data_IF_622956627681
#
_entry.id   IF_622956627681
#
_cell.length_a   1.000
_cell.length_b   1.000
_cell.length_c   1.000
_cell.angle_alpha   90.00
_cell.angle_beta   90.00
_cell.angle_gamma   90.00
#
_symmetry.space_group_name_H-M   'P 1'
#
loop_
_entity.id
_entity.type
_entity.pdbx_description
1 polymer ?
#
# COMPACT_ATOMS: atom_id res chain seq x y z
N UNK A 1 -11.36 -6.55 4.05
CA UNK A 1 -11.79 -5.39 4.84
C UNK A 1 -11.36 -4.27 4.07
N UNK A 2 -11.59 -2.63 4.89
CA UNK A 2 -11.58 -1.13 4.30
C UNK A 2 -12.28 -0.98 3.16
N UNK A 3 -13.74 -1.78 2.83
CA UNK A 3 -14.67 -1.42 1.76
C UNK A 3 -15.91 -0.83 2.74
N UNK A 4 -16.33 -0.27 1.97
CA UNK A 4 -17.75 0.20 1.80
C UNK A 4 -18.84 -1.17 1.44
N UNK A 5 -19.60 -0.99 2.01
CA UNK A 5 -21.34 -1.86 1.36
C UNK A 5 -21.81 -1.33 -0.01
N UNK A 6 -21.36 0.09 -0.33
CA UNK A 6 -22.05 0.82 -1.18
C UNK A 6 -20.97 1.13 -2.31
N UNK A 7 -21.10 1.07 -3.94
CA UNK A 7 -20.16 1.29 -4.73
C UNK A 7 -19.19 2.69 -4.08
N UNK A 8 -18.35 2.78 -5.23
CA UNK A 8 -17.62 3.46 -4.98
C UNK A 8 -15.89 3.93 -6.14
N UNK A 9 -15.49 5.42 -5.90
CA UNK A 9 -13.81 5.14 -6.43
C UNK A 9 -12.77 5.80 -5.76
N UNK A 10 -11.76 5.85 -5.72
CA UNK A 10 -10.64 6.53 -5.01
C UNK A 10 -9.72 6.45 -5.72
N UNK A 11 -9.28 7.91 -6.20
CA UNK A 11 -8.63 8.35 -6.91
C UNK A 11 -7.24 8.84 -6.08
N UNK A 12 -5.86 8.96 -6.69
CA UNK A 12 -4.63 9.63 -5.82
C UNK A 12 -3.44 9.13 -6.42
N UNK A 13 -2.42 10.04 -5.93
CA UNK A 13 -1.20 9.51 -6.40
C UNK A 13 -0.44 8.02 -6.10
N UNK A 14 -0.19 7.33 -6.71
CA UNK A 14 0.74 6.43 -6.42
C UNK A 14 1.75 6.88 -5.80
N UNK A 15 2.57 6.40 -4.56
CA UNK A 15 3.55 6.56 -3.76
C UNK A 15 4.57 5.31 -3.47
N UNK A 16 5.44 4.83 -4.59
CA UNK A 16 6.55 4.07 -4.79
C UNK A 16 7.56 4.65 -3.54
N UNK A 17 8.10 3.57 -2.81
CA UNK A 17 8.62 3.72 -1.89
C UNK A 17 10.06 4.18 -2.69
N UNK A 18 11.28 4.97 -1.99
CA UNK A 18 12.26 5.38 -2.32
C UNK A 18 13.54 4.33 -2.68
N UNK A 19 13.87 3.68 -3.86
CA UNK A 19 15.33 3.32 -4.21
C UNK A 19 15.90 1.75 -2.98
N UNK A 20 14.56 1.50 -2.46
CA UNK A 20 14.91 0.04 -1.55
C UNK A 20 14.00 -1.07 -2.44
N UNK A 21 14.79 -2.43 -2.76
CA UNK A 21 13.67 -3.01 -3.58
C UNK A 21 12.48 -4.05 -2.37
N UNK A 22 12.46 -3.52 -1.27
CA UNK A 22 11.30 -3.84 -0.65
C UNK A 22 11.11 -3.01 0.68
N UNK A 23 9.04 -2.80 0.69
CA UNK A 23 8.78 -2.07 1.19
C UNK A 23 7.37 -2.80 1.90
N UNK A 24 7.90 -3.73 3.27
CA UNK A 24 6.57 -4.41 3.53
C UNK A 24 5.75 -3.96 4.67
N UNK A 25 6.13 -2.81 5.13
CA UNK A 25 5.07 -1.79 6.12
C UNK A 25 5.10 -3.09 7.40
N UNK A 26 5.69 -3.61 7.65
CA UNK A 26 5.65 -4.65 8.78
C UNK A 26 5.93 -3.57 10.38
N UNK A 27 6.30 -2.83 10.57
CA UNK A 27 6.79 -2.12 11.75
C UNK A 27 5.90 -0.90 11.12
N UNK A 28 5.50 0.33 12.56
CA UNK A 28 4.84 1.10 12.48
C UNK A 28 6.10 1.60 12.60
N UNK A 29 6.60 2.10 11.18
CA UNK A 29 7.91 3.91 11.85
C UNK A 29 7.76 5.18 11.24
N UNK A 30 7.72 6.21 12.37
CA UNK A 30 7.26 7.37 12.46
C UNK A 30 7.72 7.79 10.52
N UNK A 31 6.17 8.82 9.81
CA UNK A 31 5.92 9.39 8.69
C UNK A 31 7.92 10.14 8.46
N UNK A 32 8.27 10.66 9.65
CA UNK A 32 9.29 11.96 9.42
C UNK A 32 10.60 11.18 9.78
N UNK A 33 10.83 9.62 10.34
CA UNK A 33 11.38 8.89 10.76
C UNK A 33 11.77 7.57 9.39
N UNK A 34 10.58 7.73 8.80
CA UNK A 34 10.79 6.49 7.72
C UNK A 34 11.65 6.98 6.76
N UNK A 35 12.80 6.12 6.60
CA UNK A 35 13.49 6.88 5.02
C UNK A 35 13.04 6.10 4.00
N UNK A 36 11.93 6.18 4.08
CA UNK A 36 11.12 5.78 2.24
C UNK A 36 9.92 6.24 2.11
N UNK A 37 9.52 6.77 3.55
CA UNK A 37 8.49 7.74 3.20
C UNK A 37 9.05 9.06 2.61
N UNK A 38 9.79 9.45 1.42
CA UNK A 38 10.56 10.54 1.30
C UNK A 38 9.29 11.69 0.53
N UNK A 39 8.15 11.25 0.15
CA UNK A 39 7.21 11.23 -0.79
C UNK A 39 6.90 13.04 -0.59
N UNK A 40 6.80 13.25 0.99
CA UNK A 40 6.14 14.39 1.61
C UNK A 40 6.88 15.56 1.70
N UNK A 41 8.20 15.23 1.25
CA UNK A 41 9.63 16.01 1.68
C UNK A 41 9.95 16.48 -0.11
N UNK A 42 9.68 15.34 -0.96
CA UNK A 42 10.16 15.13 -2.71
C UNK A 42 8.92 16.27 -3.53
N UNK A 43 7.59 15.82 -2.75
CA UNK A 43 6.50 16.49 -3.51
C UNK A 43 6.59 18.23 -3.32
N UNK A 44 7.01 18.73 -5.17
CA UNK A 44 7.24 20.10 -4.89
C UNK A 44 5.91 20.93 -5.32
N UNK A 45 4.60 20.47 -5.25
CA UNK A 45 3.53 20.55 -5.35
C UNK A 45 2.38 21.48 -4.24
N UNK A 46 1.35 21.95 -4.05
CA UNK A 46 0.72 22.17 -3.08
C UNK A 46 -0.27 21.15 -2.32
N UNK A 47 0.42 20.71 -1.48
CA UNK A 47 0.28 19.35 -0.57
C UNK A 47 -0.84 19.40 0.07
N UNK A 48 -1.85 20.36 -0.28
CA UNK A 48 -3.11 20.48 0.56
C UNK A 48 -4.24 20.11 0.50
N UNK A 49 -4.17 19.20 -1.13
CA UNK A 49 -5.50 17.92 -1.10
C UNK A 49 -4.77 16.98 -1.69
N UNK A 50 -3.45 16.31 -1.58
CA UNK A 50 -3.11 15.62 -2.85
C UNK A 50 -3.42 14.28 -1.67
N UNK A 51 -3.98 13.41 -1.93
CA UNK A 51 -4.21 11.44 -1.46
C UNK A 51 -3.61 10.74 -2.05
N UNK A 52 -2.51 10.24 -1.26
CA UNK A 52 -1.90 9.34 -1.25
C UNK A 52 -2.24 7.29 -1.55
N UNK A 53 -1.54 6.82 -2.20
CA UNK A 53 -1.93 5.73 -2.37
C UNK A 53 -0.53 4.88 -2.49
N UNK A 54 -0.62 3.77 -1.39
CA UNK A 54 0.33 2.78 -1.05
C UNK A 54 1.01 1.77 -2.38
N UNK A 55 1.99 1.91 -2.19
CA UNK A 55 2.58 0.33 -3.04
C UNK A 55 3.25 -0.05 -2.06
N UNK A 56 2.88 -2.04 -1.64
CA UNK A 56 3.79 -2.05 -0.68
C UNK A 56 4.10 -3.68 -1.40
N UNK A 57 5.27 -4.72 -0.90
CA UNK A 57 5.33 -5.70 -1.28
C UNK A 57 4.49 -6.29 -0.48
N UNK A 58 4.33 -8.25 -0.86
CA UNK A 58 3.88 -8.79 -0.21
C UNK A 58 4.90 -9.41 0.39
N UNK A 59 5.05 -10.22 1.96
CA UNK A 59 5.94 -10.75 2.68
C UNK A 59 5.82 -10.09 3.99
N UNK A 60 6.85 -10.83 4.99
CA UNK A 60 7.48 -10.17 6.17
C UNK A 60 6.18 -10.50 7.30
N UNK A 61 5.09 -10.12 7.04
CA UNK A 61 3.96 -10.22 8.02
C UNK A 61 2.30 -10.26 7.37
N UNK A 62 1.49 -9.97 8.00
CA UNK A 62 -0.25 -9.92 7.38
C UNK A 62 -0.26 -9.19 6.72
N UNK A 63 -1.38 -8.95 5.64
CA UNK A 63 -1.58 -8.18 5.12
C UNK A 63 -2.50 -6.93 5.39
N UNK A 64 -3.03 -7.27 7.01
CA UNK A 64 -4.09 -6.66 7.67
C UNK A 64 -2.75 -5.41 8.56
N UNK A 65 -1.57 -5.89 8.58
CA UNK A 65 -0.62 -5.00 9.96
C UNK A 65 -0.20 -4.10 8.29
N UNK A 66 0.38 -4.36 7.16
CA UNK A 66 0.62 -3.49 6.25
C UNK A 66 -0.48 -2.61 6.14
N UNK A 67 -2.12 -2.70 5.84
CA UNK A 67 -3.11 -1.70 5.58
C UNK A 67 -3.56 -1.14 6.84
N UNK A 68 -3.51 -0.97 8.57
CA UNK A 68 -2.84 -0.67 9.41
C UNK A 68 -1.67 0.47 9.29
N UNK A 69 -0.39 0.06 8.80
CA UNK A 69 0.35 0.32 8.69
C UNK A 69 0.06 1.52 7.93
N UNK A 70 -0.01 1.48 6.88
CA UNK A 70 -0.39 2.15 5.58
C UNK A 70 -1.70 3.54 6.00
N UNK A 71 -2.45 3.33 6.61
CA UNK A 71 -4.10 4.01 7.11
C UNK A 71 -3.27 5.13 8.31
N UNK A 72 -2.25 4.28 9.25
CA UNK A 72 -1.39 5.54 10.36
C UNK A 72 -0.51 6.38 9.94
N UNK A 73 -0.14 5.75 8.16
CA UNK A 73 0.98 6.50 8.04
C UNK A 73 -0.09 7.92 6.52
N UNK A 74 -1.21 8.04 6.63
CA UNK A 74 -2.58 8.44 6.69
C UNK A 74 -3.00 8.46 4.80
N UNK A 75 -2.59 7.60 4.62
CA UNK A 75 -2.78 6.93 2.89
C UNK A 75 -4.55 6.50 2.98
N UNK A 76 -4.72 6.79 1.49
CA UNK A 76 -6.40 6.39 1.42
C UNK A 76 -6.52 5.10 1.10
N UNK A 77 -5.39 4.37 0.46
CA UNK A 77 -5.61 3.05 -0.06
C UNK A 77 -4.62 2.37 0.03
N UNK A 78 -4.51 0.61 -0.02
CA UNK A 78 -3.06 0.03 -0.22
C UNK A 78 -3.39 -0.62 -1.37
N UNK A 79 -2.04 -1.07 -2.02
CA UNK A 79 -1.74 -1.65 -3.11
C UNK A 79 -0.79 -2.62 -2.66
N UNK A 80 -1.45 -3.79 -2.32
CA UNK A 80 -0.05 -4.79 -1.72
C UNK A 80 0.34 -5.80 -3.50
N UNK A 81 1.63 -5.07 -3.98
CA UNK A 81 2.27 -6.34 -4.65
C UNK A 81 2.61 -7.51 -4.70
N UNK A 82 2.17 -8.32 -4.76
CA UNK A 82 2.68 -10.01 -4.53
C UNK A 82 4.29 -9.67 -5.61
N UNK A 83 4.76 -10.92 -4.58
CA UNK A 83 6.71 -11.09 -4.97
C UNK A 83 6.94 -12.34 -5.65
N UNK A 84 5.31 -13.28 -6.05
CA UNK A 84 5.62 -14.69 -6.85
C UNK A 84 4.94 -14.59 -7.94
N UNK A 85 5.18 -15.41 -8.65
CA UNK A 85 4.48 -15.71 -10.28
C UNK A 85 3.25 -16.48 -9.91
N UNK A 86 2.48 -16.38 -9.15
CA UNK A 86 1.13 -16.49 -8.83
C UNK A 86 -0.11 -16.12 -9.10
N UNK A 87 -1.24 -17.20 -9.19
CA UNK A 87 -2.49 -16.61 -9.37
C UNK A 87 -3.03 -15.77 -7.98
N UNK A 88 -4.00 -14.61 -8.38
CA UNK A 88 -4.12 -13.47 -7.10
C UNK A 88 -5.11 -14.53 -6.67
N UNK A 89 -5.16 -14.45 -5.10
CA UNK A 89 -5.91 -14.61 -4.17
C UNK A 89 -6.48 -14.00 -3.28
N UNK A 90 -7.68 -14.03 -1.95
CA UNK A 90 -7.81 -12.61 -1.47
C UNK A 90 -7.01 -12.49 0.02
N UNK A 91 -6.98 -11.12 0.05
CA UNK A 91 -6.13 -11.00 1.40
C UNK A 91 -6.89 -11.12 2.56
N UNK A 92 -6.73 -12.01 3.32
CA UNK A 92 -7.76 -12.86 4.75
C UNK A 92 -6.77 -12.14 6.01
N UNK A 93 -7.96 -11.75 6.45
CA UNK A 93 -7.49 -11.30 7.95
C UNK A 93 -7.31 -12.73 8.73
N UNK A 94 -6.62 -12.52 9.72
CA UNK A 94 -6.09 -13.88 11.23
C UNK A 94 -7.66 -13.29 11.89
N UNK A 95 -8.05 -14.85 12.50
CA UNK A 95 -9.67 -15.01 12.95
C UNK A 95 -9.66 -13.82 14.01
N UNK A 96 -9.06 -13.26 15.04
CA UNK A 96 -8.90 -12.74 15.74
C UNK A 96 -8.51 -11.30 15.77
N UNK A 97 -8.30 -10.51 14.03
CA UNK A 97 -7.87 -9.20 13.70
C UNK A 97 -9.54 -8.29 14.50
N UNK A 98 -8.79 -6.99 15.02
CA UNK A 98 -9.55 -6.14 14.94
C UNK A 98 -10.12 -5.26 13.66
N UNK A 99 -11.42 -4.85 13.14
CA UNK A 99 -12.14 -4.63 12.22
C UNK A 99 -11.59 -3.17 11.54
N UNK A 100 -10.83 -2.35 12.58
CA UNK A 100 -10.20 -1.33 11.95
C UNK A 100 -10.00 -0.19 10.47
N UNK A 101 -9.58 -1.45 9.62
CA UNK A 101 -9.05 -1.20 8.67
C UNK A 101 -10.29 -0.08 7.59
N UNK A 102 -9.82 1.17 7.60
CA UNK A 102 -11.12 2.07 6.83
C UNK A 102 -10.81 2.17 5.02
N UNK A 103 -9.51 2.19 4.76
CA UNK A 103 -8.74 2.31 3.15
C UNK A 103 -9.18 0.91 2.70
N UNK A 104 -9.89 1.09 0.87
CA UNK A 104 -9.61 -0.04 0.32
C UNK A 104 -8.30 -0.44 0.11
N UNK A 105 -7.87 -1.44 0.19
CA UNK A 105 -7.06 -2.49 -0.27
C UNK A 105 -6.78 -3.60 -1.32
N UNK A 106 -6.00 -3.36 -2.20
CA UNK A 106 -6.02 -4.49 -3.28
C UNK A 106 -4.63 -5.46 -3.42
N UNK A 107 -4.77 -6.71 -3.91
CA UNK A 107 -3.66 -7.39 -4.44
C UNK A 107 -3.21 -7.13 -5.87
N UNK A 108 -2.28 -6.70 -6.07
CA UNK A 108 -1.87 -6.74 -7.49
C UNK A 108 -0.73 -7.81 -8.04
N UNK A 109 -0.75 -8.91 -8.92
CA UNK A 109 0.30 -9.94 -9.54
C UNK A 109 1.51 -8.97 -10.11
N UNK A 110 2.34 -9.89 -9.53
CA UNK A 110 3.97 -9.57 -9.99
C UNK A 110 4.07 -9.41 -11.85
N UNK A 111 3.38 -9.98 -12.50
CA UNK A 111 2.90 -9.86 -13.81
C UNK A 111 2.53 -8.59 -14.52
N UNK A 112 1.75 -7.70 -13.17
CA UNK A 112 1.73 -6.24 -13.69
C UNK A 112 2.50 -5.63 -13.92
N UNK A 113 3.46 -5.05 -13.19
CA UNK A 113 4.79 -4.23 -13.51
C UNK A 113 5.73 -4.85 -14.23
N UNK A 114 6.04 -6.65 -14.42
CA UNK A 114 7.04 -6.91 -15.68
C UNK A 114 7.39 -6.42 -17.02
N UNK A 115 5.54 -6.04 -17.88
CA UNK A 115 5.46 -5.77 -19.13
C UNK A 115 6.20 -4.29 -19.72
N UNK A 116 6.72 -4.11 -18.97
CA UNK A 116 7.88 -2.45 -19.84
C UNK A 116 9.02 -3.11 -20.17
N UNK A 117 9.80 -3.89 -20.38
CA UNK A 117 10.77 -4.96 -21.23
C UNK A 117 10.10 -5.81 -22.46
N UNK A 118 9.77 -4.75 -23.66
CA UNK A 118 10.36 -5.08 -24.70
C UNK A 118 10.71 -4.24 -25.80
N UNK A 119 11.73 -4.82 -26.17
CA UNK A 119 12.97 -4.73 -27.40
C UNK A 119 12.52 -4.49 -28.47
#
# INVERSE_FOLDING_TARGET
FGYQNYGGSVEGYLVLPMNTTFHTECTQEPLDLNPYIHWLKDWTGDSSNVFYIFLVDRGSCYFVNKVENTQALSAIATIVLDNLVESLFNMWSPENWDDDIVIPSVLLGFLFFKKKERF
#
